data_IF_141317689983
#
_entry.id   IF_141317689983
#
_cell.length_a   1.000
_cell.length_b   1.000
_cell.length_c   1.000
_cell.angle_alpha   90.00
_cell.angle_beta   90.00
_cell.angle_gamma   90.00
#
_symmetry.space_group_name_H-M   'P 1'
#
loop_
_entity.id
_entity.type
_entity.pdbx_description
1 polymer ?
#
# COMPACT_ATOMS: atom_id res chain seq x y z
N UNK A 1 -32.78 2.40 15.91
CA UNK A 1 -31.28 2.09 15.82
C UNK A 1 -31.15 2.41 17.12
N UNK A 2 -30.60 1.48 18.37
CA UNK A 2 -30.20 1.45 19.60
C UNK A 2 -29.20 2.61 19.78
N UNK A 3 -29.00 3.37 20.90
CA UNK A 3 -27.89 3.97 20.91
C UNK A 3 -26.64 3.64 21.29
N UNK A 4 -26.09 2.23 21.36
CA UNK A 4 -24.94 2.00 20.78
C UNK A 4 -24.85 1.72 19.13
N UNK A 5 -25.61 1.77 18.15
CA UNK A 5 -25.35 1.52 17.09
C UNK A 5 -25.05 3.18 16.65
N UNK A 6 -25.68 3.93 17.32
CA UNK A 6 -25.58 5.43 17.21
C UNK A 6 -24.43 5.97 17.25
N UNK A 7 -23.87 5.67 18.68
CA UNK A 7 -22.61 5.76 18.93
C UNK A 7 -21.43 5.22 18.09
N UNK A 8 -21.43 3.84 17.80
CA UNK A 8 -20.29 3.22 17.13
C UNK A 8 -20.79 4.04 15.65
N UNK A 9 -21.56 4.22 15.33
CA UNK A 9 -21.17 5.06 13.78
C UNK A 9 -20.97 5.72 13.92
N UNK A 10 -20.90 6.96 14.58
CA UNK A 10 -19.95 8.26 15.11
C UNK A 10 -18.87 8.07 15.07
N UNK A 11 -18.44 6.96 15.60
CA UNK A 11 -16.97 6.94 16.04
C UNK A 11 -16.40 6.26 14.89
N UNK A 12 -16.84 5.60 13.85
CA UNK A 12 -16.52 5.23 12.44
C UNK A 12 -16.25 6.63 11.38
N UNK A 13 -17.20 7.56 11.53
CA UNK A 13 -17.02 8.50 10.64
C UNK A 13 -16.37 9.66 11.27
N UNK A 14 -15.87 9.70 12.39
CA UNK A 14 -14.91 10.67 12.84
C UNK A 14 -13.42 10.34 12.64
N UNK A 15 -13.52 8.68 12.83
CA UNK A 15 -11.96 7.79 12.47
C UNK A 15 -11.68 8.07 11.19
N UNK A 16 -12.96 8.01 10.05
CA UNK A 16 -12.64 8.07 8.76
C UNK A 16 -12.40 9.61 8.10
N UNK A 17 -13.18 10.41 8.77
CA UNK A 17 -12.80 12.06 8.65
C UNK A 17 -11.38 12.36 9.32
N UNK A 18 -10.81 11.51 10.02
CA UNK A 18 -9.03 11.73 10.66
C UNK A 18 -8.68 11.60 9.99
N UNK A 19 -8.56 10.19 9.84
CA UNK A 19 -7.63 9.49 8.35
C UNK A 19 -7.74 10.58 7.34
N UNK A 20 -8.92 11.11 6.39
CA UNK A 20 -9.29 11.87 5.20
C UNK A 20 -8.13 12.86 5.73
N UNK A 21 -8.47 14.16 6.63
CA UNK A 21 -7.81 14.95 6.80
C UNK A 21 -6.63 14.69 6.75
N UNK A 22 -5.73 13.32 7.40
CA UNK A 22 -4.28 13.46 7.46
C UNK A 22 -3.53 12.84 6.08
N UNK A 23 -4.73 12.18 5.30
CA UNK A 23 -3.93 12.14 3.92
C UNK A 23 -3.80 13.40 3.14
N UNK A 24 -4.83 14.05 3.45
CA UNK A 24 -4.96 15.74 2.41
C UNK A 24 -3.70 16.20 2.85
N UNK A 25 -3.56 16.61 3.99
CA UNK A 25 -2.58 17.53 4.86
C UNK A 25 -1.12 16.49 4.74
N UNK A 26 -0.93 15.69 4.38
CA UNK A 26 0.71 15.02 3.92
C UNK A 26 0.29 14.08 2.74
N UNK A 27 -0.43 14.71 1.82
CA UNK A 27 -0.54 14.21 0.24
C UNK A 27 1.29 14.27 -0.35
N UNK A 28 1.66 15.35 0.21
CA UNK A 28 2.74 15.04 -0.34
C UNK A 28 4.20 13.85 0.15
N UNK A 29 3.78 13.76 1.22
CA UNK A 29 4.65 12.87 2.01
C UNK A 29 4.31 11.40 1.19
N UNK A 30 3.18 11.38 1.25
CA UNK A 30 2.08 9.80 0.52
C UNK A 30 2.57 9.74 -0.60
N UNK A 31 3.01 11.11 -1.53
CA UNK A 31 3.46 10.47 -3.04
C UNK A 31 4.96 10.51 -2.93
N UNK A 32 5.81 11.00 -2.16
CA UNK A 32 7.56 10.43 -1.53
C UNK A 32 7.52 8.83 -1.39
N UNK A 33 6.15 8.77 -0.31
CA UNK A 33 6.63 6.92 0.06
C UNK A 33 5.87 6.16 -1.39
N UNK A 34 5.13 6.63 -1.60
CA UNK A 34 4.71 5.87 -3.28
C UNK A 34 5.81 6.05 -3.86
N UNK A 35 6.35 6.49 -4.14
CA UNK A 35 7.72 6.52 -5.61
C UNK A 35 8.91 5.96 -4.89
N UNK A 36 9.13 6.04 -3.47
CA UNK A 36 10.12 5.03 -2.42
C UNK A 36 9.51 3.59 -2.86
N UNK A 37 8.81 3.36 -3.02
CA UNK A 37 7.80 1.74 -2.73
C UNK A 37 8.28 1.17 -4.23
N UNK A 38 7.78 2.39 -5.15
CA UNK A 38 7.73 1.91 -6.54
C UNK A 38 9.44 2.13 -7.32
N UNK A 39 10.27 2.55 -6.56
CA UNK A 39 11.70 2.82 -6.95
C UNK A 39 11.93 1.36 -6.26
N UNK A 40 11.58 1.35 -5.17
CA UNK A 40 12.19 -0.42 -4.50
C UNK A 40 11.71 -1.55 -5.35
N UNK A 41 10.30 -1.77 -6.00
CA UNK A 41 9.64 -2.96 -6.78
C UNK A 41 10.39 -2.61 -8.25
N UNK A 42 10.81 -1.20 -8.70
CA UNK A 42 11.63 -1.29 -9.96
C UNK A 42 13.53 -1.91 -9.72
N UNK A 43 13.81 -1.16 -8.84
CA UNK A 43 15.20 -2.22 -8.30
C UNK A 43 14.69 -3.68 -8.36
N UNK A 44 14.19 -4.23 -7.29
CA UNK A 44 13.52 -5.73 -7.35
C UNK A 44 13.37 -6.33 -9.06
N UNK A 45 12.80 -5.84 -9.86
CA UNK A 45 12.64 -6.56 -11.41
C UNK A 45 13.94 -5.95 -12.02
N UNK A 46 14.69 -5.07 -11.82
CA UNK A 46 15.55 -4.77 -13.06
C UNK A 46 16.70 -5.58 -12.48
N UNK A 47 16.76 -6.06 -11.32
CA UNK A 47 17.67 -7.10 -10.94
C UNK A 47 17.23 -8.67 -10.78
N UNK A 48 15.99 -8.56 -11.32
CA UNK A 48 15.51 -9.53 -11.70
C UNK A 48 15.37 -10.62 -10.62
N UNK A 49 15.54 -10.26 -8.92
CA UNK A 49 15.56 -10.47 -8.15
C UNK A 49 14.24 -11.85 -7.35
N UNK A 50 13.25 -11.25 -8.44
CA UNK A 50 11.96 -12.60 -8.45
C UNK A 50 12.62 -13.93 -9.00
N UNK A 51 12.69 -13.77 -10.11
CA UNK A 51 13.53 -14.89 -11.34
C UNK A 51 14.38 -15.04 -10.22
N UNK A 52 14.49 -14.82 -9.41
CA UNK A 52 16.05 -15.75 -8.70
C UNK A 52 15.62 -16.79 -7.89
N UNK A 53 14.45 -16.31 -7.47
CA UNK A 53 13.39 -17.16 -6.32
C UNK A 53 12.55 -17.84 -7.00
N UNK A 54 13.00 -18.46 -8.67
CA UNK A 54 11.73 -19.01 -8.96
C UNK A 54 10.06 -18.49 -9.59
N UNK A 55 9.77 -17.29 -9.28
CA UNK A 55 9.13 -16.50 -9.28
C UNK A 55 8.63 -15.44 -10.39
N UNK A 56 7.70 -15.10 -11.20
CA UNK A 56 7.48 -14.16 -12.08
C UNK A 56 8.36 -12.47 -11.73
N UNK A 57 8.62 -11.35 -12.42
CA UNK A 57 8.56 -10.46 -12.16
C UNK A 57 7.50 -9.71 -11.44
N UNK A 58 7.18 -8.54 -10.47
CA UNK A 58 6.10 -8.32 -9.76
C UNK A 58 5.52 -7.03 -10.88
N UNK A 59 4.19 -7.05 -10.82
CA UNK A 59 3.27 -6.21 -12.09
C UNK A 59 3.14 -4.91 -11.41
N UNK A 60 2.91 -3.75 -12.39
CA UNK A 60 2.88 -2.24 -11.70
C UNK A 60 1.16 -2.42 -11.97
N UNK A 61 0.42 -2.84 -11.35
CA UNK A 61 -1.23 -2.88 -11.50
C UNK A 61 -1.44 -1.53 -10.69
N UNK A 62 -2.99 -0.96 -10.99
CA UNK A 62 -2.98 -0.13 -10.21
C UNK A 62 -3.42 -0.53 -8.59
N UNK A 63 -3.33 -1.67 -7.77
CA UNK A 63 -3.81 -1.77 -6.57
C UNK A 63 -1.90 -1.89 -6.03
N UNK A 64 -1.04 -2.48 -6.96
CA UNK A 64 0.29 -2.61 -6.18
C UNK A 64 1.14 -0.85 -6.14
N UNK A 65 0.68 0.00 -6.93
CA UNK A 65 0.86 0.99 -6.91
C UNK A 65 -0.19 1.91 -5.82
N UNK A 66 -1.09 1.70 -5.79
CA UNK A 66 -2.02 2.10 -4.30
C UNK A 66 -1.59 1.58 -2.92
N UNK A 67 -0.81 0.29 -2.95
CA UNK A 67 -0.48 -0.18 -1.71
C UNK A 67 0.97 0.29 -1.07
N UNK A 68 1.69 0.86 -2.57
CA UNK A 68 2.92 1.41 -2.32
C UNK A 68 2.96 3.02 -2.01
N UNK A 69 1.14 3.62 -2.35
CA UNK A 69 1.42 4.66 -2.10
C UNK A 69 0.94 5.19 -0.65
N UNK A 70 0.10 4.15 -0.02
CA UNK A 70 -0.35 3.85 1.33
C UNK A 70 0.40 3.24 2.23
N UNK A 71 1.37 2.71 2.21
CA UNK A 71 2.62 1.72 2.43
C UNK A 71 3.73 2.11 2.52
N UNK A 72 3.96 2.73 1.54
CA UNK A 72 5.44 3.31 0.66
C UNK A 72 6.04 2.04 0.41
N UNK A 73 7.71 2.32 1.33
CA UNK A 73 8.97 0.98 1.38
C UNK A 73 8.46 -0.26 1.95
N UNK A 74 7.44 -0.15 3.47
CA UNK A 74 6.71 -1.39 4.18
C UNK A 74 5.80 -1.72 2.53
N UNK A 75 4.76 -0.52 2.05
CA UNK A 75 4.09 -1.70 0.93
C UNK A 75 4.94 -1.95 0.09
N UNK A 76 6.21 -1.90 -0.49
CA UNK A 76 6.80 -2.73 -1.77
C UNK A 76 7.50 -3.65 -1.11
N UNK A 77 8.02 -3.80 0.05
CA UNK A 77 8.39 -4.94 0.62
C UNK A 77 7.06 -6.16 0.85
N UNK A 78 5.83 -5.66 1.35
CA UNK A 78 4.65 -6.51 1.40
C UNK A 78 4.25 -7.29 0.24
N UNK A 79 4.48 -6.50 -1.14
CA UNK A 79 4.22 -6.90 -2.29
C UNK A 79 5.34 -7.97 -2.55
N UNK A 80 6.42 -7.81 -2.24
CA UNK A 80 7.41 -8.45 -2.76
C UNK A 80 7.17 -10.27 -1.99
N UNK A 81 7.15 -9.67 -0.72
CA UNK A 81 6.66 -11.10 0.21
C UNK A 81 5.44 -11.69 0.06
N UNK A 82 4.20 -11.13 -0.71
CA UNK A 82 3.61 -11.89 -1.35
C UNK A 82 3.67 -12.35 -2.55
N UNK A 83 4.33 -11.86 -3.33
CA UNK A 83 4.68 -12.47 -4.52
C UNK A 83 5.66 -13.69 -4.50
N UNK A 84 6.79 -13.55 -3.27
CA UNK A 84 7.52 -14.55 -3.00
C UNK A 84 6.52 -16.07 -2.94
N UNK A 85 5.14 -15.92 -1.71
CA UNK A 85 4.35 -16.70 -1.73
C UNK A 85 3.34 -17.14 -2.87
N UNK A 86 3.90 -16.20 -3.67
CA UNK A 86 3.17 -16.40 -5.13
C UNK A 86 1.54 -15.90 -5.32
N UNK A 87 1.42 -15.30 -4.64
CA UNK A 87 0.06 -13.99 -4.52
C UNK A 87 0.80 -12.53 -5.25
N UNK A 88 0.23 -12.87 -6.27
CA UNK A 88 0.88 -11.61 -7.23
C UNK A 88 -0.77 -10.64 -7.24
N UNK A 89 -0.52 -9.29 -7.07
CA UNK A 89 -1.18 -8.23 -7.30
C UNK A 89 -1.00 -7.23 -8.82
#
# INVERSE_FOLDING_TARGET
MSLIGIALLIVVIVILLAVALFVVKNIVHLIINAVFGLITLFIVNFFHLMQYAGKPDIGYSIITVLICALGGLPGAILIIVLALIGITV
#
